data_IF_089832861940
#
_entry.id   IF_089832861940
#
_cell.length_a   1.000
_cell.length_b   1.000
_cell.length_c   1.000
_cell.angle_alpha   90.00
_cell.angle_beta   90.00
_cell.angle_gamma   90.00
#
_symmetry.space_group_name_H-M   'P 1'
#
loop_
_entity.id
_entity.type
_entity.pdbx_description
1 polymer ?
#
# COMPACT_ATOMS: atom_id res chain seq x y z
N UNK A 1 9.29 -14.86 1.14
CA UNK A 1 9.11 -13.71 1.35
C UNK A 1 8.05 -13.08 1.43
N UNK A 2 7.51 -12.28 2.70
CA UNK A 2 5.94 -12.05 2.97
C UNK A 2 6.20 -10.24 2.52
N UNK A 3 4.68 -10.13 2.13
CA UNK A 3 4.27 -8.62 1.77
C UNK A 3 2.89 -8.74 2.72
N UNK A 4 3.08 -7.32 3.28
CA UNK A 4 1.82 -7.07 4.13
C UNK A 4 1.44 -5.56 4.35
N UNK A 5 0.61 -4.80 4.67
CA UNK A 5 0.23 -3.84 4.22
C UNK A 5 0.16 -3.21 6.16
N UNK A 6 0.89 -2.25 6.22
CA UNK A 6 0.92 -1.72 7.34
C UNK A 6 0.41 -0.24 7.29
N UNK A 7 -0.62 0.69 8.52
CA UNK A 7 -0.50 2.06 8.59
C UNK A 7 0.01 2.15 9.67
N UNK A 8 1.39 3.45 9.16
CA UNK A 8 2.17 3.92 10.13
C UNK A 8 1.55 4.84 10.92
N UNK A 9 0.98 5.83 10.45
CA UNK A 9 0.30 7.18 11.23
C UNK A 9 -1.30 7.35 10.54
N UNK A 10 -1.76 8.08 11.30
CA UNK A 10 -3.31 8.82 10.82
C UNK A 10 -3.03 10.39 11.41
N UNK A 11 -3.70 11.02 10.58
CA UNK A 11 -3.69 12.43 11.08
C UNK A 11 -5.06 12.91 10.80
N UNK A 12 -5.70 13.96 11.40
CA UNK A 12 -6.90 14.52 11.27
C UNK A 12 -6.62 15.52 10.52
N UNK A 13 -5.66 16.08 10.04
CA UNK A 13 -5.63 17.50 8.94
C UNK A 13 -5.19 16.82 7.91
N UNK A 14 -5.33 17.47 6.64
CA UNK A 14 -4.39 16.73 5.63
C UNK A 14 -3.27 17.67 5.31
N UNK A 15 -1.84 16.68 5.75
CA UNK A 15 -0.66 17.14 5.59
C UNK A 15 0.01 17.36 3.78
N UNK A 16 -0.73 16.61 3.53
CA UNK A 16 0.05 16.11 2.09
C UNK A 16 -1.35 15.79 1.15
N UNK A 17 -1.09 16.00 -0.23
CA UNK A 17 -2.99 15.67 -0.77
C UNK A 17 -2.49 13.80 -1.16
N UNK A 18 -1.21 13.66 -1.34
CA UNK A 18 -0.95 12.13 -1.98
C UNK A 18 -1.28 11.26 -0.95
N UNK A 19 -1.91 11.81 -0.07
CA UNK A 19 -1.84 10.51 1.53
C UNK A 19 -3.41 9.99 1.24
N UNK A 20 -4.32 8.63 1.31
CA UNK A 20 -4.90 7.85 1.32
C UNK A 20 -5.83 8.56 2.87
N UNK A 21 -7.25 8.87 2.41
CA UNK A 21 -8.00 9.23 3.60
C UNK A 21 -9.17 8.51 3.59
N UNK A 22 -10.18 8.49 4.76
CA UNK A 22 -11.17 7.75 4.81
C UNK A 22 -12.23 9.13 5.58
N UNK A 23 -13.37 8.69 5.61
CA UNK A 23 -14.65 9.44 6.09
C UNK A 23 -14.81 8.57 7.54
N UNK A 24 -14.98 9.72 8.43
CA UNK A 24 -15.16 8.64 9.66
C UNK A 24 -16.12 9.27 10.85
N UNK A 25 -16.91 8.76 11.83
CA UNK A 25 -17.65 9.30 12.29
C UNK A 25 -17.40 9.84 13.69
N UNK A 26 -16.93 10.91 14.13
CA UNK A 26 -16.91 11.35 15.41
C UNK A 26 -18.37 11.54 16.30
N UNK A 27 -17.95 12.30 17.56
CA UNK A 27 -18.62 12.48 18.40
C UNK A 27 -19.51 13.94 17.65
N UNK A 28 -18.79 15.04 16.95
CA UNK A 28 -19.26 16.18 16.46
C UNK A 28 -19.03 16.01 14.97
N UNK A 29 -19.59 15.42 14.40
CA UNK A 29 -19.86 15.00 13.39
C UNK A 29 -19.00 13.78 12.43
N UNK A 30 -19.23 13.47 11.26
CA UNK A 30 -18.58 12.94 10.41
C UNK A 30 -17.19 13.87 9.67
N UNK A 31 -16.13 13.66 9.79
CA UNK A 31 -14.71 14.05 9.58
C UNK A 31 -14.01 13.28 8.62
N UNK A 32 -13.08 13.95 7.97
CA UNK A 32 -11.83 13.03 7.06
C UNK A 32 -10.41 12.68 8.54
N UNK A 33 -10.40 11.28 7.80
CA UNK A 33 -8.73 10.88 8.77
C UNK A 33 -7.48 10.60 7.30
N UNK A 34 -6.54 11.06 7.44
CA UNK A 34 -5.97 11.10 6.63
C UNK A 34 -4.92 9.62 7.15
N UNK A 35 -4.08 8.90 6.47
CA UNK A 35 -3.33 7.99 6.52
C UNK A 35 -2.58 7.53 5.95
N UNK A 36 -0.53 7.52 6.32
CA UNK A 36 -0.10 6.65 6.11
C UNK A 36 0.35 5.21 5.96
N UNK A 37 -0.01 4.84 4.88
CA UNK A 37 0.16 3.46 4.55
C UNK A 37 1.43 2.71 4.20
N UNK A 38 1.82 1.75 4.05
CA UNK A 38 3.01 1.18 3.61
C UNK A 38 2.86 -0.63 3.21
N UNK A 39 2.72 -0.82 2.18
CA UNK A 39 3.00 -2.05 1.96
C UNK A 39 4.42 -2.52 2.17
N UNK A 40 5.07 -3.41 2.86
CA UNK A 40 6.74 -3.95 3.26
C UNK A 40 6.71 -5.31 2.73
N UNK A 41 7.21 -5.46 2.11
CA UNK A 41 8.28 -7.17 1.32
C UNK A 41 9.36 -7.01 2.56
N UNK A 42 8.92 -8.36 3.12
CA UNK A 42 10.26 -8.79 4.25
C UNK A 42 10.67 -10.15 3.71
N UNK A 43 12.54 -10.71 3.68
CA UNK A 43 12.76 -11.67 3.61
C UNK A 43 13.23 -12.39 4.88
N UNK A 44 12.09 -13.59 4.66
CA UNK A 44 12.16 -14.51 6.00
C UNK A 44 13.19 -15.50 5.67
N UNK A 45 14.33 -15.91 6.24
CA UNK A 45 15.21 -16.78 5.99
C UNK A 45 14.79 -18.07 6.68
N UNK A 46 15.68 -19.02 6.49
CA UNK A 46 15.49 -20.42 6.98
C UNK A 46 15.61 -20.80 8.41
N UNK A 47 16.79 -19.35 9.20
CA UNK A 47 17.07 -19.69 10.22
C UNK A 47 16.12 -18.93 11.29
N UNK A 48 15.21 -18.06 10.76
CA UNK A 48 14.36 -17.39 11.50
C UNK A 48 14.71 -15.58 11.57
N UNK A 49 15.77 -15.32 10.89
CA UNK A 49 16.47 -13.91 10.44
C UNK A 49 15.01 -13.15 9.54
N UNK A 50 14.36 -12.19 10.39
CA UNK A 50 13.93 -11.10 9.07
C UNK A 50 14.52 -10.02 8.57
N UNK A 51 14.67 -9.79 7.26
CA UNK A 51 15.11 -8.71 6.34
C UNK A 51 14.28 -7.84 5.84
N UNK A 52 13.92 -6.22 5.97
CA UNK A 52 13.34 -5.49 5.14
C UNK A 52 13.92 -5.50 4.17
N UNK A 53 13.29 -5.82 2.60
CA UNK A 53 13.53 -5.56 0.98
C UNK A 53 13.03 -4.50 0.60
N UNK A 54 12.36 -3.95 0.68
CA UNK A 54 11.50 -2.68 -0.32
C UNK A 54 9.91 -2.70 0.58
N UNK A 55 9.91 -1.08 0.69
CA UNK A 55 8.48 -0.68 0.91
C UNK A 55 7.82 0.02 -0.28
N UNK A 56 6.87 0.13 -0.53
CA UNK A 56 5.81 0.61 -1.31
C UNK A 56 5.24 1.73 -0.56
N UNK A 57 4.38 3.26 -0.57
CA UNK A 57 3.76 3.63 -0.35
C UNK A 57 2.73 3.60 -0.72
N UNK A 58 0.96 3.78 0.02
CA UNK A 58 0.24 4.04 -0.52
C UNK A 58 0.08 5.60 -0.85
N UNK A 59 -0.02 5.82 -2.06
CA UNK A 59 -0.10 7.69 -2.53
C UNK A 59 -0.83 7.55 -3.75
N UNK A 60 -2.34 8.59 -3.59
CA UNK A 60 -3.06 9.45 -4.59
C UNK A 60 -2.32 10.07 -5.47
N UNK A 61 -2.55 9.63 -6.45
CA UNK A 61 -1.93 10.68 -7.44
C UNK A 61 -2.83 12.12 -7.28
N UNK A 62 -2.06 13.20 -7.31
CA UNK A 62 -2.30 14.45 -7.24
C UNK A 62 -2.91 15.18 -8.43
N UNK A 63 -2.94 14.64 -9.84
CA UNK A 63 -3.70 15.26 -10.45
C UNK A 63 -5.05 14.65 -10.91
N UNK A 64 -5.64 13.50 -10.00
CA UNK A 64 -6.75 12.97 -9.97
C UNK A 64 -7.64 13.56 -9.01
N UNK A 65 -7.09 14.74 -8.09
CA UNK A 65 -7.91 15.00 -6.94
C UNK A 65 -8.69 16.73 -7.28
N UNK A 66 -9.02 16.91 -8.90
CA UNK A 66 -9.98 17.48 -9.73
C UNK A 66 -11.25 16.77 -9.69
N UNK A 67 -11.15 15.88 -9.94
CA UNK A 67 -12.40 14.73 -9.65
C UNK A 67 -13.40 14.98 -8.51
N UNK A 68 -14.24 15.68 -8.49
CA UNK A 68 -14.79 16.14 -7.20
C UNK A 68 -15.93 15.06 -7.18
N UNK A 69 -16.12 13.54 -7.31
CA UNK A 69 -16.59 12.26 -7.18
C UNK A 69 -16.27 11.72 -6.60
N UNK A 70 -16.53 10.77 -5.06
CA UNK A 70 -15.93 9.66 -4.53
C UNK A 70 -15.87 8.34 -5.01
N UNK A 71 -17.29 8.70 -6.47
CA UNK A 71 -17.84 7.36 -7.17
C UNK A 71 -17.00 7.87 -8.79
N UNK A 72 -16.28 8.89 -9.04
CA UNK A 72 -15.40 8.40 -10.27
C UNK A 72 -13.67 8.52 -9.64
N UNK A 73 -13.43 8.85 -8.11
CA UNK A 73 -11.98 8.36 -7.99
C UNK A 73 -11.67 7.71 -7.19
N UNK A 74 -11.31 6.73 -7.54
CA UNK A 74 -10.60 5.60 -6.69
C UNK A 74 -9.18 5.82 -5.97
N UNK A 75 -9.23 5.92 -4.89
CA UNK A 75 -7.52 6.22 -3.89
C UNK A 75 -6.94 4.94 -4.10
N UNK A 76 -5.93 5.52 -4.25
CA UNK A 76 -4.82 3.99 -4.07
C UNK A 76 -5.33 2.82 -3.21
N UNK A 77 -4.57 2.04 -3.30
CA UNK A 77 -5.08 0.65 -2.44
C UNK A 77 -3.48 -0.49 -2.49
N UNK A 78 -3.84 -1.10 -1.44
CA UNK A 78 -2.62 -2.44 -1.52
C UNK A 78 -2.40 -3.33 -2.95
N UNK A 79 -3.50 -3.08 -3.49
CA UNK A 79 -2.98 -4.35 -4.40
C UNK A 79 -2.32 -4.06 -5.68
N UNK A 80 -2.70 -2.34 -5.80
CA UNK A 80 -1.93 -1.52 -7.00
C UNK A 80 -0.67 -0.79 -6.39
N UNK A 81 -0.47 -0.67 -5.37
CA UNK A 81 0.54 -0.92 -4.73
C UNK A 81 1.70 -1.94 -4.87
N UNK A 82 0.84 -3.27 -4.30
CA UNK A 82 1.67 -4.56 -4.59
C UNK A 82 1.97 -4.82 -6.76
N UNK A 83 1.28 -4.06 -7.66
CA UNK A 83 1.79 -4.25 -8.88
C UNK A 83 3.16 -3.70 -8.71
N UNK A 84 3.30 -2.20 -8.32
CA UNK A 84 3.89 -1.04 -8.52
C UNK A 84 5.36 -2.35 -7.76
N UNK A 85 5.14 -2.74 -6.48
CA UNK A 85 6.50 -3.51 -5.64
C UNK A 85 6.98 -4.60 -6.60
N UNK A 86 5.90 -5.78 -7.29
CA UNK A 86 6.51 -6.65 -7.77
C UNK A 86 7.13 -5.85 -9.21
N UNK A 87 6.65 -5.17 -9.61
CA UNK A 87 7.26 -4.78 -10.91
C UNK A 87 9.01 -4.47 -10.34
N UNK A 88 8.95 -3.38 -9.79
CA UNK A 88 10.05 -3.24 -8.75
C UNK A 88 11.41 -3.58 -8.18
N UNK A 89 10.63 -5.10 -7.76
CA UNK A 89 11.43 -6.08 -7.23
C UNK A 89 12.11 -7.33 -8.00
N UNK A 90 11.49 -7.29 -9.33
CA UNK A 90 11.37 -8.08 -10.54
C UNK A 90 12.88 -6.96 -11.36
N UNK A 91 12.75 -6.31 -11.55
CA UNK A 91 13.65 -4.79 -11.82
C UNK A 91 14.93 -4.80 -11.36
N UNK A 92 15.04 -4.81 -9.77
CA UNK A 92 16.17 -4.56 -8.59
C UNK A 92 16.89 -6.11 -8.95
N UNK A 93 15.99 -7.18 -9.31
CA UNK A 93 16.42 -8.74 -8.42
C UNK A 93 15.64 -9.80 -9.34
N UNK A 94 16.27 -9.18 -11.00
CA UNK A 94 15.78 -10.41 -11.58
C UNK A 94 16.48 -11.53 -11.48
N UNK A 95 17.03 -12.05 -11.20
CA UNK A 95 17.31 -13.40 -11.19
C UNK A 95 17.20 -14.53 -9.53
N UNK A 96 16.78 -13.24 -8.57
CA UNK A 96 16.61 -13.96 -7.51
C UNK A 96 15.48 -14.54 -7.44
N UNK A 97 15.53 -16.35 -7.02
CA UNK A 97 14.30 -17.36 -6.26
C UNK A 97 13.96 -16.76 -5.58
N UNK A 98 12.74 -16.38 -5.42
CA UNK A 98 11.46 -15.48 -4.01
C UNK A 98 10.65 -16.96 -4.44
N UNK A 99 9.90 -17.15 -3.16
CA UNK A 99 8.91 -17.84 -2.67
C UNK A 99 8.14 -17.02 -2.06
N UNK A 100 6.87 -16.55 -2.61
CA UNK A 100 5.99 -15.34 -1.87
C UNK A 100 4.88 -15.81 -1.07
N UNK A 101 4.62 -15.26 0.05
CA UNK A 101 3.65 -15.29 0.90
C UNK A 101 3.01 -14.34 1.50
N UNK A 102 1.57 -14.50 0.81
CA UNK A 102 0.36 -12.93 0.52
C UNK A 102 -0.57 -13.42 1.00
N UNK A 103 -1.17 -12.57 1.10
CA UNK A 103 -2.99 -13.08 1.43
C UNK A 103 -3.58 -13.19 0.61
N UNK A 104 -4.55 -13.96 0.89
CA UNK A 104 -5.66 -14.20 -0.29
C UNK A 104 -6.36 -12.89 -1.19
N UNK A 105 -5.76 -11.59 -0.49
CA UNK A 105 -6.14 -10.48 -1.24
C UNK A 105 -5.59 -10.41 -2.83
N UNK A 106 -4.02 -10.89 -3.13
CA UNK A 106 -3.45 -10.77 -4.02
C UNK A 106 -3.49 -12.28 -4.57
N UNK A 107 -4.41 -12.73 -4.16
CA UNK A 107 -4.78 -14.38 -5.32
C UNK A 107 -4.74 -13.89 -6.86
N UNK A 108 -5.85 -12.60 -6.92
CA UNK A 108 -5.94 -12.31 -8.55
C UNK A 108 -4.52 -12.08 -9.17
N UNK A 109 -3.27 -11.69 -8.85
CA UNK A 109 -2.18 -11.53 -9.31
C UNK A 109 -1.32 -12.69 -9.61
N UNK A 110 -1.40 -13.66 -8.15
CA UNK A 110 -0.42 -15.15 -8.51
C UNK A 110 -0.56 -16.06 -9.81
N UNK A 111 -1.73 -15.67 -10.43
CA UNK A 111 -1.79 -16.31 -12.01
C UNK A 111 -1.57 -15.34 -13.25
N UNK A 112 -0.75 -14.53 -13.24
CA UNK A 112 -0.49 -13.69 -14.00
C UNK A 112 1.32 -13.98 -13.80
#
# INVERSE_FOLDING_TARGET
MAVDGTQKYVMNQCWDECYPHRRVQGKDGEHHQYYAYVLEAVLILSNGMVLPLMSEFLENDTELEKIESDEEWKQDCELKAFYRLATQLKKEFPRLRLTLLLDGLYAEWAGK
#
